data_IF_936594436825
#
_entry.id   IF_936594436825
#
_cell.length_a   1.000
_cell.length_b   1.000
_cell.length_c   1.000
_cell.angle_alpha   90.00
_cell.angle_beta   90.00
_cell.angle_gamma   90.00
#
_symmetry.space_group_name_H-M   'P 1'
#
loop_
_entity.id
_entity.type
_entity.pdbx_description
1 polymer ?
#
# COMPACT_ATOMS: atom_id res chain seq x y z
N UNK A 1 0.57 24.54 -8.97
CA UNK A 1 0.54 23.27 -9.74
C UNK A 1 -0.40 22.68 -8.39
N UNK A 2 -1.34 22.11 -8.84
CA UNK A 2 -2.44 21.10 -7.73
C UNK A 2 -2.23 19.75 -7.85
N UNK A 3 -2.11 19.14 -6.52
CA UNK A 3 -1.74 18.24 -5.95
C UNK A 3 -2.20 17.40 -7.63
N UNK A 4 -1.55 16.51 -8.24
CA UNK A 4 -1.90 15.67 -8.92
C UNK A 4 -2.03 14.06 -7.05
N UNK A 5 -3.42 13.69 -7.50
CA UNK A 5 -3.52 12.30 -6.76
C UNK A 5 -2.37 11.28 -6.62
N UNK A 6 -2.27 11.04 -5.04
CA UNK A 6 -1.02 10.33 -5.33
C UNK A 6 -1.11 8.81 -6.04
N UNK A 7 -2.48 8.31 -6.08
CA UNK A 7 -3.02 7.41 -6.93
C UNK A 7 -2.98 7.76 -8.48
N UNK A 8 -2.84 8.41 -8.90
CA UNK A 8 -2.17 9.08 -10.59
C UNK A 8 -1.34 9.36 -10.33
N UNK A 9 -0.01 9.36 -9.79
CA UNK A 9 1.33 9.11 -9.72
C UNK A 9 1.70 7.91 -9.63
N UNK A 10 0.75 7.24 -9.53
CA UNK A 10 1.46 5.49 -8.97
C UNK A 10 1.48 4.59 -9.54
N UNK A 11 3.17 4.93 -10.20
CA UNK A 11 3.82 3.91 -11.21
C UNK A 11 5.17 3.68 -10.63
N UNK A 12 6.22 2.53 -10.59
CA UNK A 12 7.56 2.33 -10.33
C UNK A 12 8.29 3.39 -10.73
N UNK A 13 8.08 4.18 -11.51
CA UNK A 13 8.99 5.05 -12.29
C UNK A 13 9.00 6.20 -11.12
N UNK A 14 7.67 6.66 -10.64
CA UNK A 14 7.60 7.86 -9.57
C UNK A 14 7.55 7.29 -7.77
N UNK A 15 7.91 5.89 -7.78
CA UNK A 15 8.32 5.14 -6.36
C UNK A 15 8.91 5.62 -5.41
N UNK A 16 10.28 6.47 -6.31
CA UNK A 16 11.27 7.16 -5.54
C UNK A 16 10.26 8.80 -4.60
N UNK A 17 9.74 9.32 -5.19
CA UNK A 17 9.16 10.55 -5.35
C UNK A 17 7.74 10.52 -4.38
N UNK A 18 7.60 9.67 -4.48
CA UNK A 18 5.83 8.90 -3.61
C UNK A 18 6.55 8.35 -2.48
N UNK A 19 8.04 7.88 -1.92
CA UNK A 19 8.51 7.51 -0.80
C UNK A 19 8.75 8.91 -0.18
N UNK A 20 9.47 9.43 -0.55
CA UNK A 20 9.20 11.20 -0.27
C UNK A 20 8.13 11.65 0.29
N UNK A 21 7.32 11.83 -0.26
CA UNK A 21 6.01 12.70 0.07
C UNK A 21 5.43 11.55 1.09
N UNK A 22 5.45 10.54 1.40
CA UNK A 22 5.35 9.51 2.15
C UNK A 22 6.14 9.88 3.52
N UNK A 23 7.26 9.62 3.71
CA UNK A 23 8.23 10.18 4.48
C UNK A 23 8.28 11.68 4.78
N UNK A 24 8.14 12.69 4.27
CA UNK A 24 7.67 14.07 4.55
C UNK A 24 6.65 14.18 5.08
N UNK A 25 5.30 13.35 4.75
CA UNK A 25 3.73 13.45 5.54
C UNK A 25 4.08 12.95 6.72
N UNK A 26 4.76 11.70 6.93
CA UNK A 26 4.87 10.71 8.25
C UNK A 26 5.14 12.15 9.25
N UNK A 27 6.57 12.66 8.97
CA UNK A 27 7.49 13.65 9.92
C UNK A 27 6.80 14.31 10.11
N UNK A 28 5.94 15.24 9.39
CA UNK A 28 4.46 16.28 9.73
C UNK A 28 3.92 15.19 10.75
N UNK A 29 2.77 14.79 10.71
CA UNK A 29 2.54 14.10 11.93
C UNK A 29 2.89 13.97 12.59
N UNK A 30 4.07 13.43 13.32
CA UNK A 30 4.79 12.52 14.32
C UNK A 30 5.52 13.59 14.72
N UNK A 31 6.27 14.78 14.32
CA UNK A 31 6.69 15.63 14.95
C UNK A 31 5.88 17.42 15.14
N UNK A 32 5.29 17.14 14.50
CA UNK A 32 3.89 18.57 14.45
C UNK A 32 2.64 18.52 15.50
N UNK A 33 2.37 19.76 15.43
CA UNK A 33 1.09 19.53 15.97
C UNK A 33 0.03 20.37 15.42
N UNK A 34 -0.76 19.44 14.55
CA UNK A 34 -1.65 20.27 13.49
C UNK A 34 -2.88 21.16 14.07
N UNK A 35 -2.70 22.85 14.12
CA UNK A 35 -4.05 23.38 13.51
C UNK A 35 -4.47 23.51 12.68
N UNK A 36 -4.70 22.60 11.44
CA UNK A 36 -5.46 22.67 9.66
C UNK A 36 -6.06 21.90 9.83
N UNK A 37 -7.35 22.14 9.21
CA UNK A 37 -8.37 21.36 8.84
C UNK A 37 -8.02 20.43 7.62
N UNK A 38 -8.40 19.25 7.51
CA UNK A 38 -8.26 18.47 6.76
C UNK A 38 -7.77 18.41 4.84
N UNK A 39 -8.58 19.44 5.15
CA UNK A 39 -8.33 20.10 3.35
C UNK A 39 -6.86 20.87 3.21
N UNK A 40 -6.58 22.11 4.23
CA UNK A 40 -5.37 22.54 3.97
C UNK A 40 -4.53 21.26 4.55
N UNK A 41 -4.23 20.03 4.73
CA UNK A 41 -3.39 19.15 5.13
C UNK A 41 -3.30 18.35 3.83
N UNK A 42 -4.20 18.15 3.27
CA UNK A 42 -4.33 17.28 1.82
C UNK A 42 -4.17 17.94 0.38
N UNK A 43 -4.23 19.64 0.52
CA UNK A 43 -3.39 20.48 -0.41
C UNK A 43 -1.57 20.50 -0.15
N UNK A 44 -1.41 20.53 1.10
CA UNK A 44 -0.23 20.62 0.97
C UNK A 44 0.52 19.25 1.33
N UNK A 45 0.28 18.02 1.81
CA UNK A 45 0.65 16.43 1.83
C UNK A 45 -0.46 15.53 1.02
N UNK A 46 -0.05 15.51 -0.30
CA UNK A 46 -0.86 14.61 -1.20
C UNK A 46 -0.96 12.97 -0.80
N UNK A 47 0.16 12.66 -0.14
CA UNK A 47 -0.01 11.40 0.53
C UNK A 47 -1.34 11.11 1.30
N UNK A 48 -1.81 12.62 2.09
CA UNK A 48 -2.58 12.15 3.34
C UNK A 48 -4.03 11.82 2.85
N UNK A 49 -4.67 10.62 3.36
CA UNK A 49 -5.98 11.06 3.18
C UNK A 49 -6.80 10.78 4.60
N UNK A 50 -7.81 10.74 5.06
CA UNK A 50 -8.55 10.27 6.04
C UNK A 50 -9.74 8.86 5.93
N UNK A 51 -9.55 8.13 6.53
CA UNK A 51 -10.94 7.41 7.01
C UNK A 51 -11.03 7.43 7.98
N UNK A 52 -12.71 7.34 8.09
CA UNK A 52 -13.52 7.48 9.58
C UNK A 52 -13.00 8.21 10.59
N UNK A 53 -12.10 7.93 11.61
CA UNK A 53 -11.37 9.23 12.48
C UNK A 53 -9.95 8.60 12.55
N UNK A 54 -9.28 7.82 11.48
CA UNK A 54 -8.07 7.91 11.51
C UNK A 54 -7.56 9.00 10.33
N UNK A 55 -6.18 9.58 10.39
CA UNK A 55 -5.68 10.00 9.32
C UNK A 55 -4.64 8.49 8.79
N UNK A 56 -4.51 8.20 7.51
CA UNK A 56 -4.27 7.54 7.07
C UNK A 56 -2.75 8.72 5.77
N UNK A 57 -1.59 8.07 5.95
CA UNK A 57 -0.57 8.10 5.31
C UNK A 57 -0.08 7.21 3.54
N UNK A 58 -1.00 7.59 3.24
CA UNK A 58 -0.42 6.28 1.64
C UNK A 58 1.11 6.67 1.72
N UNK A 59 1.80 5.16 1.28
CA UNK A 59 3.24 5.06 0.55
C UNK A 59 2.78 4.17 -0.37
N UNK A 60 4.19 4.44 -1.51
CA UNK A 60 4.50 3.38 -2.53
C UNK A 60 4.85 1.92 -1.90
N UNK A 61 4.09 1.07 -2.31
CA UNK A 61 4.28 -0.45 -2.24
C UNK A 61 4.25 -1.34 -3.06
N UNK A 62 4.55 -2.45 -2.79
CA UNK A 62 4.70 -4.07 -3.93
C UNK A 62 3.43 -4.68 -3.50
N UNK A 63 2.21 -4.95 -4.88
CA UNK A 63 1.59 -6.29 -4.78
C UNK A 63 2.28 -7.34 -5.37
N UNK A 64 2.59 -8.47 -5.17
CA UNK A 64 2.51 -10.32 -5.98
C UNK A 64 0.98 -10.60 -5.90
N UNK A 65 0.28 -10.35 -7.01
CA UNK A 65 -0.84 -11.15 -7.78
C UNK A 65 -0.66 -12.30 -8.18
N UNK A 66 -1.54 -13.20 -7.26
CA UNK A 66 -1.45 -14.99 -7.77
C UNK A 66 -2.03 -15.17 -8.74
N UNK A 67 -2.55 -15.70 -9.70
CA UNK A 67 -2.97 -16.07 -10.88
C UNK A 67 -3.91 -17.63 -11.42
N UNK A 68 -4.07 -18.28 -9.94
CA UNK A 68 -4.06 -19.58 -10.35
C UNK A 68 -5.58 -20.10 -9.09
N UNK A 69 -6.81 -20.56 -9.97
CA UNK A 69 -7.88 -20.92 -8.92
C UNK A 69 -7.55 -22.15 -8.46
N UNK A 70 -6.30 -22.89 -8.10
CA UNK A 70 -6.15 -24.05 -7.61
C UNK A 70 -5.66 -23.59 -6.00
N UNK A 71 -5.07 -22.07 -6.49
CA UNK A 71 -3.73 -22.09 -4.81
C UNK A 71 -5.23 -21.46 -3.63
N UNK A 72 -5.43 -21.49 -2.13
CA UNK A 72 -5.63 -21.57 -1.41
C UNK A 72 -5.35 -20.30 -0.46
N UNK A 73 -5.73 -19.05 0.33
CA UNK A 73 -4.73 -17.96 0.86
C UNK A 73 -4.47 -18.61 1.90
N UNK A 74 -4.70 -19.18 2.82
CA UNK A 74 -4.69 -20.44 3.88
C UNK A 74 -3.49 -21.19 3.58
N UNK A 75 -3.03 -21.64 2.56
CA UNK A 75 -1.50 -21.86 1.85
C UNK A 75 -0.66 -21.28 1.62
N UNK A 76 -0.88 -20.14 1.26
CA UNK A 76 -0.38 -19.44 0.63
C UNK A 76 0.45 -18.38 1.74
N UNK A 77 -0.46 -18.02 2.96
CA UNK A 77 -0.60 -17.76 4.40
C UNK A 77 0.55 -18.81 5.00
N UNK A 78 0.92 -20.33 4.81
CA UNK A 78 1.09 -21.20 5.27
C UNK A 78 3.02 -20.85 4.75
N UNK A 79 3.13 -20.87 3.72
CA UNK A 79 4.24 -20.86 2.43
C UNK A 79 5.14 -19.68 3.04
N UNK A 80 4.15 -18.47 3.29
CA UNK A 80 4.79 -17.06 3.42
C UNK A 80 5.07 -16.74 4.37
N UNK A 81 4.39 -17.41 5.59
CA UNK A 81 4.77 -17.37 7.14
C UNK A 81 6.40 -16.87 7.08
N UNK A 82 6.41 -15.75 7.94
CA UNK A 82 8.00 -15.86 8.47
C UNK A 82 8.68 -14.71 7.10
N UNK A 83 8.35 -14.41 6.05
CA UNK A 83 9.42 -13.09 5.16
C UNK A 83 8.80 -12.42 5.24
N UNK A 84 7.93 -11.53 5.84
CA UNK A 84 7.76 -10.14 6.88
C UNK A 84 6.52 -9.75 6.62
N UNK A 85 5.95 -8.33 6.93
CA UNK A 85 4.65 -7.76 6.96
C UNK A 85 3.63 -7.82 5.52
N UNK A 86 2.77 -8.56 5.50
CA UNK A 86 1.92 -9.31 4.73
C UNK A 86 0.80 -9.12 4.74
N UNK A 87 0.14 -8.86 3.78
CA UNK A 87 -1.52 -8.95 3.66
C UNK A 87 -2.06 -9.41 2.47
N UNK A 88 -2.56 -10.46 2.71
CA UNK A 88 -2.89 -11.25 1.84
C UNK A 88 -4.75 -11.40 1.88
N UNK A 89 -4.92 -10.98 0.52
CA UNK A 89 -6.64 -11.27 -0.03
C UNK A 89 -6.68 -11.54 -1.20
N UNK A 90 -8.28 -11.96 -1.37
CA UNK A 90 -8.70 -12.53 -2.66
C UNK A 90 -9.33 -10.98 -3.36
N UNK A 91 -8.59 -10.80 -4.77
CA UNK A 91 -9.03 -10.39 -5.79
C UNK A 91 -9.86 -10.23 -6.23
N UNK A 92 -10.96 -9.80 -6.68
CA UNK A 92 -12.37 -9.60 -6.96
C UNK A 92 -12.17 -8.68 -8.71
N UNK A 93 -13.14 -9.61 -9.22
CA UNK A 93 -13.23 -9.13 -10.64
C UNK A 93 -11.56 -9.13 -11.49
N UNK A 94 -10.47 -9.86 -11.07
CA UNK A 94 -9.63 -10.01 -12.34
C UNK A 94 -10.07 -10.55 -13.48
N UNK A 95 -9.12 -10.13 -14.30
CA UNK A 95 -9.28 -10.35 -15.89
C UNK A 95 -7.76 -10.30 -16.42
N UNK A 96 -7.85 -11.85 -17.50
CA UNK A 96 -6.79 -12.13 -18.38
C UNK A 96 -6.68 -11.07 -19.47
N UNK A 97 -5.68 -10.16 -19.58
CA UNK A 97 -5.86 -9.76 -20.64
C UNK A 97 -5.18 -10.50 -22.09
N UNK A 98 -5.41 -10.58 -23.29
CA UNK A 98 -6.22 -9.94 -23.94
C UNK A 98 -7.96 -10.54 -23.68
N UNK A 99 -8.11 -11.86 -23.61
CA UNK A 99 -8.86 -12.66 -23.54
C UNK A 99 -10.50 -11.94 -23.12
N UNK A 100 -10.09 -11.54 -21.97
CA UNK A 100 -10.97 -10.76 -21.04
C UNK A 100 -11.69 -12.08 -19.75
N UNK A 101 -11.33 -12.47 -19.83
CA UNK A 101 -11.57 -14.03 -18.74
C UNK A 101 -11.10 -13.71 -17.55
N UNK A 102 -12.74 -13.97 -16.67
CA UNK A 102 -12.22 -14.09 -15.19
C UNK A 102 -11.74 -14.80 -14.90
N UNK A 103 -10.63 -14.77 -13.78
CA UNK A 103 -10.10 -15.82 -13.03
C UNK A 103 -9.94 -15.28 -11.80
N UNK A 104 -9.35 -16.45 -10.48
CA UNK A 104 -9.47 -16.16 -9.51
C UNK A 104 -8.24 -15.79 -8.89
N UNK A 105 -7.79 -14.53 -8.22
CA UNK A 105 -6.22 -14.24 -7.77
C UNK A 105 -6.55 -13.70 -6.51
N UNK A 106 -5.15 -14.11 -6.02
CA UNK A 106 -5.23 -13.63 -4.53
C UNK A 106 -3.81 -12.53 -4.41
N UNK A 107 -4.16 -11.51 -4.11
CA UNK A 107 -3.35 -10.36 -3.70
C UNK A 107 -2.54 -10.75 -2.56
N UNK A 108 -1.12 -10.13 -2.58
CA UNK A 108 -0.01 -10.64 -1.68
C UNK A 108 0.51 -9.24 -1.30
N UNK A 109 0.37 -8.23 -0.98
CA UNK A 109 0.57 -6.75 -0.18
C UNK A 109 1.64 -6.46 0.58
N UNK A 110 2.76 -6.36 0.11
CA UNK A 110 3.82 -6.18 1.11
C UNK A 110 3.85 -4.41 1.77
N UNK A 111 4.23 -4.72 3.16
CA UNK A 111 3.44 -3.61 4.42
C UNK A 111 4.26 -3.22 5.44
N UNK A 112 6.04 -3.69 4.76
CA UNK A 112 7.44 -3.21 5.51
C UNK A 112 7.27 -1.44 5.51
N UNK A 113 8.07 -0.77 6.67
CA UNK A 113 8.33 0.65 7.21
C UNK A 113 8.72 1.12 5.86
N UNK A 114 9.50 0.40 4.84
CA UNK A 114 10.39 1.54 3.69
C UNK A 114 10.23 0.77 2.13
N UNK A 115 9.73 1.75 1.23
CA UNK A 115 10.05 1.13 -0.09
C UNK A 115 11.18 0.33 -0.63
N UNK A 116 12.16 0.26 0.29
CA UNK A 116 13.87 -0.64 -0.08
C UNK A 116 13.29 -2.02 0.88
N UNK A 117 12.41 -1.84 1.71
CA UNK A 117 12.90 -3.18 2.51
C UNK A 117 11.62 -4.02 1.79
N UNK A 118 9.75 -3.04 1.68
CA UNK A 118 9.16 -3.92 0.77
C UNK A 118 9.74 -3.96 -0.78
N UNK A 119 10.59 -3.49 -1.14
CA UNK A 119 11.58 -4.48 -2.63
C UNK A 119 12.39 -5.69 -2.42
N UNK A 120 12.78 -5.85 -0.98
CA UNK A 120 13.17 -6.62 -0.76
C UNK A 120 12.18 -7.83 -0.84
N UNK A 121 11.21 -7.66 -0.09
CA UNK A 121 10.33 -8.60 0.65
C UNK A 121 9.44 -8.64 -0.89
N UNK A 122 8.94 -8.07 -2.04
CA UNK A 122 8.42 -8.64 -2.99
C UNK A 122 9.29 -9.71 -3.43
N UNK A 123 10.97 -9.58 -3.69
CA UNK A 123 11.81 -10.50 -4.39
C UNK A 123 12.12 -11.95 -3.99
N UNK A 124 11.66 -12.09 -2.55
CA UNK A 124 11.70 -12.80 -1.77
C UNK A 124 10.22 -13.39 -1.97
N UNK A 125 9.24 -13.02 -2.02
CA UNK A 125 7.66 -13.95 -2.06
C UNK A 125 7.53 -14.47 -4.06
N UNK A 126 8.24 -13.49 -4.95
CA UNK A 126 8.53 -13.98 -6.22
C UNK A 126 9.50 -15.20 -6.32
N UNK A 127 10.71 -15.24 -5.54
CA UNK A 127 11.22 -16.53 -5.36
C UNK A 127 10.63 -17.92 -4.68
N UNK A 128 9.81 -17.85 -3.93
CA UNK A 128 9.21 -18.56 -2.87
C UNK A 128 8.09 -18.92 -3.61
N UNK A 129 7.33 -18.33 -4.42
CA UNK A 129 6.10 -18.39 -5.64
C UNK A 129 6.44 -19.29 -7.00
N UNK A 130 7.78 -18.63 -7.32
CA UNK A 130 8.60 -19.45 -8.27
C UNK A 130 9.19 -20.65 -8.46
N UNK A 131 9.43 -21.12 -6.73
CA UNK A 131 9.94 -22.26 -6.98
C UNK A 131 8.99 -23.49 -5.92
N UNK A 132 7.26 -22.79 -5.94
CA UNK A 132 6.16 -23.55 -5.50
C UNK A 132 5.56 -23.83 -7.19
N UNK A 133 5.96 -23.17 -8.35
CA UNK A 133 5.48 -23.29 -9.32
C UNK A 133 4.32 -22.26 -9.31
N UNK A 134 3.72 -21.33 -9.16
CA UNK A 134 2.86 -20.62 -8.98
C UNK A 134 3.17 -19.23 -10.18
N UNK A 135 1.73 -19.29 -10.64
CA UNK A 135 1.70 -17.89 -11.97
C UNK A 135 1.50 -16.43 -10.91
N UNK A 136 2.29 -15.93 -11.20
CA UNK A 136 2.22 -14.35 -10.60
C UNK A 136 2.85 -13.40 -11.19
N UNK A 137 2.38 -11.89 -11.09
CA UNK A 137 2.96 -11.13 -11.47
C UNK A 137 3.13 -9.85 -10.91
N UNK A 138 4.00 -8.98 -10.51
CA UNK A 138 4.39 -7.76 -9.80
C UNK A 138 3.72 -6.86 -10.35
N UNK A 139 2.75 -6.10 -9.23
CA UNK A 139 1.64 -4.89 -9.07
C UNK A 139 2.17 -3.96 -8.52
N UNK A 140 1.62 -2.18 -9.28
CA UNK A 140 2.03 -1.56 -8.18
C UNK A 140 0.99 -1.44 -7.32
N UNK A 141 1.58 -0.97 -5.78
CA UNK A 141 0.07 -0.46 -4.81
C UNK A 141 0.77 0.41 -4.12
N UNK A 142 0.06 0.86 -3.49
CA UNK A 142 -0.23 1.94 -2.15
C UNK A 142 -0.40 0.99 -0.91
N UNK A 143 0.24 1.28 0.01
CA UNK A 143 -0.02 0.50 1.34
C UNK A 143 -0.79 1.77 2.27
N UNK A 144 -1.53 2.05 3.70
CA UNK A 144 -1.48 2.61 3.94
C UNK A 144 -0.88 2.99 5.85
N UNK A 145 -0.41 3.81 6.17
CA UNK A 145 0.14 3.85 7.84
C UNK A 145 -0.69 4.98 8.25
N UNK A 146 -1.24 4.42 9.75
CA UNK A 146 -2.45 4.74 10.45
C UNK A 146 -1.06 5.58 11.35
N UNK A 147 -2.01 6.78 11.73
CA UNK A 147 -1.53 7.85 12.33
C UNK A 147 -2.28 8.45 13.56
N UNK A 148 -2.55 8.04 14.88
CA UNK A 148 -3.26 7.97 15.78
C UNK A 148 -3.44 9.79 15.72
N UNK A 149 -4.59 10.05 15.62
CA UNK A 149 -4.80 11.43 15.69
C UNK A 149 -6.42 11.70 16.12
N UNK A 150 -6.91 12.57 16.42
CA UNK A 150 -8.24 13.25 16.89
C UNK A 150 -9.02 14.30 15.73
N UNK A 151 -9.93 14.10 15.25
CA UNK A 151 -10.13 15.22 14.42
C UNK A 151 -11.42 16.05 15.93
N UNK A 152 -11.26 17.42 15.79
CA UNK A 152 -12.04 18.50 16.68
C UNK A 152 -12.40 19.80 15.94
N UNK A 153 -13.66 19.80 16.00
CA UNK A 153 -13.86 21.00 15.35
C UNK A 153 -12.85 21.64 13.92
N UNK A 154 -13.53 20.49 13.09
CA UNK A 154 -12.59 20.32 12.03
C UNK A 154 -11.02 20.51 11.87
N UNK A 155 -10.34 20.19 13.13
CA UNK A 155 -8.87 20.53 13.31
C UNK A 155 -8.29 19.06 13.66
N UNK A 156 -7.11 18.84 13.16
CA UNK A 156 -6.59 17.89 13.07
C UNK A 156 -5.34 17.85 14.46
N UNK A 157 -5.67 16.56 15.41
CA UNK A 157 -4.81 17.15 16.88
C UNK A 157 -4.79 15.84 16.96
N UNK A 158 -3.35 15.33 17.61
CA UNK A 158 -2.60 14.33 17.39
C UNK A 158 -2.95 13.66 18.99
N UNK A 159 -3.38 12.45 19.24
CA UNK A 159 -3.78 11.64 20.18
C UNK A 159 -2.41 11.40 21.25
N UNK A 160 -2.06 11.79 22.09
CA UNK A 160 -0.82 11.65 23.15
C UNK A 160 -1.28 10.73 24.03
#
# INVERSE_FOLDING_TARGET
MGSQEFEEQLNFANYPELEKAYIETRDFFENGCCNLSPEEVHNQHPAFCYLDKFVMIKFPTYKVRVIDDNVSIEELIKQLLGLGMLYIYHETDTVIYPTMQRVNSIAIHCLELSLLDNRTLVEKIEEKLSTLGYHFERCVAFGLYSVPIEVKDNKIYKIS
#
